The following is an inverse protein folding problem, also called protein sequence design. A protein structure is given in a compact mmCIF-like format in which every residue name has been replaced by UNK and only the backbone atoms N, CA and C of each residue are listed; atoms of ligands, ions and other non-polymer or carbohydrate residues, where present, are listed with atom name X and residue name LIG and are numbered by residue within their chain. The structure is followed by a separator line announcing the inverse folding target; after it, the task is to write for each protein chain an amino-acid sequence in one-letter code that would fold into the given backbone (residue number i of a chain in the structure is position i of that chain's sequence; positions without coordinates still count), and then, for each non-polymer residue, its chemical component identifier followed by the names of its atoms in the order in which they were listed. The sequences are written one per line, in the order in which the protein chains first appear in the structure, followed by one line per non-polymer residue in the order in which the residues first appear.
data_IF_575854658128
#
_entry.id   IF_575854658128
#
_cell.length_a   1.000
_cell.length_b   1.000
_cell.length_c   1.000
_cell.angle_alpha   90.00
_cell.angle_beta   90.00
_cell.angle_gamma   90.00
#
_symmetry.space_group_name_H-M   'P 1'
#
loop_
_entity.id
_entity.type
_entity.pdbx_description
1 polymer ?
#
# COMPACT_ATOMS: atom_id res chain seq x y z
N UNK A 1 8.96 23.69 -0.16
CA UNK A 1 8.51 22.60 -0.66
C UNK A 1 6.72 22.82 0.07
N UNK A 2 5.89 22.35 -0.86
CA UNK A 2 4.61 21.83 -0.27
C UNK A 2 4.64 20.57 0.00
N UNK A 3 3.15 20.12 0.66
CA UNK A 3 3.45 18.62 0.74
C UNK A 3 2.80 17.77 -0.34
N UNK A 4 1.88 18.25 -1.42
CA UNK A 4 1.75 17.93 -2.68
C UNK A 4 3.12 17.77 -3.21
N UNK A 5 3.85 18.75 -3.65
CA UNK A 5 5.15 18.79 -4.23
C UNK A 5 6.35 17.65 -3.57
N UNK A 6 6.24 17.78 -2.24
CA UNK A 6 6.90 16.51 -1.61
C UNK A 6 6.19 14.91 -1.77
N UNK A 7 5.52 14.85 -1.82
CA UNK A 7 4.41 13.72 -1.96
C UNK A 7 4.66 13.19 -3.68
N UNK A 8 4.42 13.87 -4.06
CA UNK A 8 4.96 13.70 -5.98
C UNK A 8 6.15 13.14 -6.19
N UNK A 9 7.05 14.73 -5.97
CA UNK A 9 8.41 14.15 -6.07
C UNK A 9 9.47 13.05 -5.35
N UNK A 10 8.64 12.45 -4.30
CA UNK A 10 9.09 11.04 -3.75
C UNK A 10 8.69 10.00 -4.62
N UNK A 11 7.70 9.83 -4.90
CA UNK A 11 6.78 8.75 -5.52
C UNK A 11 7.61 8.85 -7.32
N UNK A 12 7.80 9.80 -7.97
CA UNK A 12 8.11 10.03 -9.23
C UNK A 12 9.85 9.65 -8.66
N UNK A 13 10.63 9.62 -7.57
CA UNK A 13 12.05 9.41 -7.47
C UNK A 13 11.73 7.70 -7.49
N UNK A 14 10.82 7.12 -6.22
CA UNK A 14 10.52 5.68 -6.58
C UNK A 14 10.58 5.19 -7.78
N UNK A 15 9.69 5.61 -8.51
CA UNK A 15 9.07 4.95 -9.97
C UNK A 15 10.74 5.06 -10.39
N UNK A 16 11.32 6.23 -10.63
CA UNK A 16 12.22 6.65 -11.85
C UNK A 16 13.46 5.43 -11.41
N UNK A 17 13.94 5.94 -10.11
CA UNK A 17 15.17 5.33 -9.78
C UNK A 17 14.78 3.45 -9.23
N UNK A 18 13.87 3.25 -9.08
CA UNK A 18 13.76 1.98 -8.48
C UNK A 18 13.74 1.12 -10.13
N UNK A 19 12.97 1.45 -11.33
CA UNK A 19 12.85 0.69 -12.51
C UNK A 19 13.92 0.83 -13.55
N UNK A 20 14.91 1.41 -12.89
CA UNK A 20 16.25 1.74 -13.88
C UNK A 20 17.00 0.38 -12.97
N UNK A 21 17.24 0.27 -11.82
CA UNK A 21 17.71 -1.18 -11.51
C UNK A 21 16.92 -2.16 -11.81
N UNK A 22 17.28 -2.95 -12.62
CA UNK A 22 16.70 -4.69 -13.32
C UNK A 22 16.58 -5.37 -11.97
N UNK A 23 17.65 -5.31 -11.26
CA UNK A 23 17.28 -5.93 -9.72
C UNK A 23 16.28 -5.63 -8.60
N UNK A 24 15.94 -4.44 -8.76
CA UNK A 24 15.09 -3.47 -7.66
C UNK A 24 14.06 -4.04 -8.33
N UNK A 25 13.59 -3.77 -10.06
CA UNK A 25 12.78 -4.42 -10.76
C UNK A 25 11.78 -5.27 -10.40
N UNK A 26 12.72 -6.39 -10.85
CA UNK A 26 12.61 -7.84 -10.42
C UNK A 26 12.15 -8.34 -9.23
N UNK A 27 12.90 -7.55 -8.22
CA UNK A 27 12.37 -7.83 -7.14
C UNK A 27 11.44 -7.55 -6.46
N UNK A 28 10.77 -6.23 -6.97
CA UNK A 28 9.36 -5.70 -6.59
C UNK A 28 8.09 -6.25 -7.83
N UNK A 29 8.36 -6.85 -8.81
CA UNK A 29 7.44 -7.46 -9.96
C UNK A 29 6.62 -6.30 -10.46
N UNK A 30 7.49 -5.27 -10.87
CA UNK A 30 7.46 -3.92 -11.24
C UNK A 30 7.64 -4.31 -12.57
N UNK A 31 6.64 -4.41 -13.72
CA UNK A 31 7.10 -4.44 -14.90
C UNK A 31 6.75 -2.89 -15.66
N UNK A 32 6.22 -1.84 -15.70
CA UNK A 32 6.82 -0.56 -15.85
C UNK A 32 5.97 0.19 -15.17
N UNK A 33 5.76 1.92 -15.38
CA UNK A 33 5.23 2.61 -15.17
C UNK A 33 4.87 4.11 -16.04
N UNK A 34 4.17 4.23 -16.11
CA UNK A 34 3.99 5.95 -16.69
C UNK A 34 3.36 6.74 -16.18
N UNK A 35 3.45 7.95 -16.35
CA UNK A 35 3.83 9.10 -15.39
C UNK A 35 2.37 10.26 -16.11
N UNK A 36 1.26 10.36 -15.43
CA UNK A 36 0.29 11.14 -15.63
C UNK A 36 0.38 12.25 -15.00
N UNK A 37 0.82 13.59 -15.59
CA UNK A 37 1.34 15.19 -15.06
C UNK A 37 -0.39 15.46 -14.96
N UNK A 38 -0.25 15.77 -14.06
CA UNK A 38 -1.93 17.13 -13.76
C UNK A 38 -1.14 18.01 -14.95
N UNK A 39 -2.74 18.42 -15.80
CA UNK A 39 -3.19 19.39 -16.64
C UNK A 39 -2.96 20.59 -16.21
N UNK A 40 -2.43 22.14 -16.55
CA UNK A 40 -2.16 23.30 -16.01
C UNK A 40 -2.93 23.62 -15.28
N UNK A 41 -3.04 23.86 -13.78
CA UNK A 41 -4.60 24.54 -13.45
C UNK A 41 -5.43 23.82 -12.52
N UNK A 42 -5.11 22.43 -13.09
CA UNK A 42 -6.14 21.08 -12.24
C UNK A 42 -6.33 20.79 -11.13
N UNK A 43 -5.10 21.67 -10.18
CA UNK A 43 -4.88 20.81 -8.69
C UNK A 43 -4.13 19.66 -8.88
N UNK A 44 -3.94 19.54 -7.77
CA UNK A 44 -3.14 18.08 -7.13
C UNK A 44 -3.17 16.69 -8.11
N UNK A 45 -3.23 16.34 -9.54
CA UNK A 45 -4.01 15.16 -10.16
C UNK A 45 -2.86 13.98 -10.67
N UNK A 46 -1.83 14.26 -9.86
CA UNK A 46 -0.59 13.27 -10.28
C UNK A 46 -1.11 11.87 -10.20
N UNK A 47 -1.12 11.14 -11.59
CA UNK A 47 -1.00 10.05 -11.64
C UNK A 47 -0.28 9.08 -12.05
N UNK A 48 -0.04 7.74 -11.68
CA UNK A 48 0.89 6.76 -11.77
C UNK A 48 -0.24 5.62 -12.17
N UNK A 49 0.23 4.95 -13.79
CA UNK A 49 -0.08 3.53 -14.13
C UNK A 49 0.65 2.63 -14.22
N UNK A 50 0.63 1.68 -13.38
CA UNK A 50 1.81 0.74 -13.27
C UNK A 50 1.05 -0.97 -13.51
N UNK A 51 2.46 -1.77 -14.06
CA UNK A 51 2.23 -2.94 -14.55
C UNK A 51 3.02 -4.09 -13.94
N UNK A 52 2.33 -5.26 -13.40
CA UNK A 52 2.96 -6.25 -12.58
C UNK A 52 3.56 -7.23 -13.78
N UNK A 53 4.00 -7.86 -13.28
CA UNK A 53 4.71 -9.30 -14.63
C UNK A 53 3.77 -10.66 -13.72
N UNK A 54 3.12 -10.49 -13.10
CA UNK A 54 1.90 -11.28 -12.51
C UNK A 54 0.83 -11.15 -13.01
N UNK A 55 0.32 -9.86 -13.38
CA UNK A 55 -1.30 -9.38 -13.67
C UNK A 55 -1.05 -8.95 -14.79
N UNK A 56 -2.22 -9.45 -16.02
CA UNK A 56 -2.07 -8.53 -17.19
C UNK A 56 -2.90 -7.10 -16.99
N UNK A 57 -3.83 -6.91 -16.13
CA UNK A 57 -4.48 -5.46 -15.86
C UNK A 57 -3.46 -4.43 -15.93
N UNK A 58 -4.05 -3.37 -15.42
CA UNK A 58 -2.69 -2.23 -15.10
C UNK A 58 -3.77 -1.39 -13.89
N UNK A 59 -2.76 -0.25 -12.87
CA UNK A 59 -3.43 0.25 -11.79
C UNK A 59 -2.77 1.62 -11.98
N UNK A 60 -3.30 2.32 -11.34
CA UNK A 60 -3.55 3.23 -10.90
C UNK A 60 -3.39 3.86 -10.15
N UNK A 61 -2.33 4.39 -9.83
CA UNK A 61 -1.94 5.22 -8.32
C UNK A 61 -2.15 6.49 -8.77
N UNK A 62 -3.16 7.13 -7.89
CA UNK A 62 -3.78 8.96 -7.97
C UNK A 62 -3.52 9.46 -6.70
N UNK A 63 -2.59 10.77 -6.36
CA UNK A 63 -2.50 11.89 -5.67
C UNK A 63 -4.22 11.91 -5.66
N UNK A 64 -4.78 12.39 -4.35
CA UNK A 64 -6.17 12.50 -4.21
C UNK A 64 -5.52 14.00 -3.60
N UNK A 65 -5.08 13.63 -2.40
CA UNK A 65 -5.04 15.26 -1.17
C UNK A 65 -3.60 14.93 -0.48
N UNK A 66 -2.99 16.47 -0.60
CA UNK A 66 -1.46 16.60 -0.17
C UNK A 66 -1.71 17.44 1.15
N UNK A 67 -1.47 17.25 2.12
CA UNK A 67 -1.43 18.09 3.45
C UNK A 67 -0.41 17.93 4.53
N UNK A 68 -0.04 19.21 4.52
CA UNK A 68 0.98 19.13 5.98
C UNK A 68 0.18 18.44 7.44
N UNK A 69 0.32 17.70 8.04
CA UNK A 69 0.18 16.88 9.02
C UNK A 69 0.86 17.37 10.59
N UNK A 70 0.50 17.60 11.28
CA UNK A 70 1.34 17.71 13.00
C UNK A 70 0.81 16.39 13.77
N UNK A 71 2.18 16.04 14.17
CA UNK A 71 1.63 14.76 14.89
C UNK A 71 2.77 14.72 15.99
N UNK A 72 2.51 15.56 17.32
CA UNK A 72 3.10 16.08 18.30
C UNK A 72 3.70 17.24 17.76
N UNK A 73 5.21 17.21 18.16
CA UNK A 73 5.88 18.09 17.97
C UNK A 73 6.59 18.25 16.12
N UNK A 74 6.07 17.01 15.85
CA UNK A 74 6.86 16.85 14.11
C UNK A 74 5.84 17.01 13.13
N UNK A 75 6.03 18.04 12.01
CA UNK A 75 5.60 18.32 10.61
C UNK A 75 5.97 16.96 10.09
N UNK A 76 5.05 16.75 9.29
CA UNK A 76 4.82 15.31 8.16
C UNK A 76 4.13 16.02 7.01
N UNK A 77 4.47 15.95 6.06
CA UNK A 77 3.42 15.83 4.69
C UNK A 77 2.87 14.54 4.88
N UNK A 78 2.14 14.51 4.54
CA UNK A 78 0.83 13.47 4.13
C UNK A 78 0.24 13.59 3.08
N UNK A 79 0.85 12.28 2.06
CA UNK A 79 -0.21 12.12 0.74
C UNK A 79 -1.25 10.91 0.82
N UNK A 80 -2.36 11.02 0.39
CA UNK A 80 -3.77 10.17 0.11
C UNK A 80 -3.65 9.64 -1.55
N UNK A 81 -3.70 8.95 -1.54
CA UNK A 81 -3.77 8.29 -3.00
C UNK A 81 -4.30 7.48 -2.93
N UNK A 82 -5.52 7.39 -3.92
CA UNK A 82 -6.53 6.10 -4.46
C UNK A 82 -5.70 4.91 -5.34
N UNK A 83 -5.45 3.98 -5.17
CA UNK A 83 -4.99 2.68 -5.67
C UNK A 83 -6.21 1.92 -6.38
N UNK A 84 -6.80 2.35 -7.70
CA UNK A 84 -7.31 1.39 -8.77
C UNK A 84 -6.87 0.57 -9.81
N UNK A 85 -8.23 -0.60 -10.50
CA UNK A 85 -7.49 -2.00 -10.62
C UNK A 85 -8.33 -2.16 -11.95
N UNK A 86 -7.53 -1.94 -13.22
CA UNK A 86 -8.13 -2.13 -14.37
C UNK A 86 -7.91 -3.75 -14.67
N UNK A 87 -8.58 -4.85 -14.61
CA UNK A 87 -8.41 -5.99 -14.76
C UNK A 87 -8.53 -5.96 -16.58
N UNK A 88 -7.76 -7.05 -17.10
CA UNK A 88 -7.54 -7.60 -18.04
C UNK A 88 -9.27 -8.97 -18.28
N UNK A 89 -9.79 -8.22 -19.65
CA UNK A 89 -10.99 -9.56 -19.27
C UNK A 89 -11.07 -10.90 -19.31
N UNK A 90 -9.67 -11.22 -19.48
CA UNK A 90 -9.16 -12.93 -19.25
C UNK A 90 -8.86 -13.08 -17.94
N UNK A 91 -8.64 -12.32 -16.82
CA UNK A 91 -8.51 -12.19 -15.68
C UNK A 91 -9.69 -12.88 -14.64
N UNK A 92 -9.76 -13.88 -13.68
CA UNK A 92 -10.23 -14.26 -12.94
C UNK A 92 -11.41 -13.13 -12.51
N UNK A 93 -10.96 -12.32 -11.82
CA UNK A 93 -11.46 -10.80 -11.46
C UNK A 93 -12.84 -10.01 -11.68
N UNK A 94 -12.46 -10.26 -13.38
CA UNK A 94 -13.02 -9.30 -13.92
C UNK A 94 -14.43 -9.95 -14.11
N UNK A 95 -14.53 -11.59 -13.66
CA UNK A 95 -15.89 -11.26 -13.75
C UNK A 95 -16.82 -11.32 -12.57
N UNK A 96 -16.01 -10.70 -11.61
CA UNK A 96 -16.57 -10.02 -9.68
C UNK A 96 -16.86 -8.89 -10.01
N UNK A 97 -16.55 -7.84 -10.94
CA UNK A 97 -16.70 -6.63 -11.71
C UNK A 97 -18.79 -7.14 -11.78
N UNK A 98 -19.40 -5.71 -11.57
CA UNK A 98 -20.51 -5.38 -12.07
C UNK A 98 -20.81 -5.06 -13.48
N UNK A 99 -22.02 -5.78 -13.89
CA UNK A 99 -22.07 -5.59 -15.55
C UNK A 99 -21.83 -4.35 -16.41
N UNK A 100 -21.57 -3.06 -15.23
CA UNK A 100 -21.58 -1.86 -16.11
C UNK A 100 -20.17 -1.70 -16.56
N UNK A 101 -19.16 -2.17 -15.06
CA UNK A 101 -17.89 -1.92 -15.00
C UNK A 101 -17.09 -2.72 -16.14
N UNK A 102 -17.74 -3.93 -16.11
CA UNK A 102 -17.07 -4.96 -17.11
C UNK A 102 -17.25 -4.18 -18.86
N UNK A 103 -18.21 -3.66 -18.89
CA UNK A 103 -19.12 -3.14 -20.07
C UNK A 103 -17.73 -1.99 -20.66
N UNK A 104 -17.57 -0.84 -19.44
CA UNK A 104 -16.91 0.22 -19.85
C UNK A 104 -15.78 -0.39 -19.83
N UNK A 105 -15.22 -1.70 -19.40
CA UNK A 105 -13.56 -1.96 -19.89
C UNK A 105 -13.44 -2.51 -20.86
N UNK A 106 -14.28 -3.16 -21.48
CA UNK A 106 -14.44 -3.65 -22.95
C UNK A 106 -14.73 -2.38 -24.15
N UNK A 107 -15.28 -1.16 -23.56
CA UNK A 107 -15.26 -0.21 -24.47
C UNK A 107 -13.79 0.61 -24.70
N UNK A 108 -13.72 1.64 -25.93
CA UNK A 108 -13.15 2.16 -26.39
C UNK A 108 -12.32 3.29 -25.04
N UNK A 109 -12.72 3.31 -24.06
CA UNK A 109 -12.76 3.93 -23.14
C UNK A 109 -11.19 3.52 -22.46
N UNK A 110 -11.08 2.16 -22.54
CA UNK A 110 -9.62 2.07 -22.37
C UNK A 110 -9.15 1.21 -23.50
N UNK A 111 -7.37 1.50 -23.42
CA UNK A 111 -6.39 0.65 -24.44
C UNK A 111 -6.24 -0.15 -24.12
N UNK A 112 -5.48 -1.07 -25.25
CA UNK A 112 -4.45 -2.02 -25.51
C UNK A 112 -3.60 -2.51 -23.92
N UNK A 113 -3.03 -1.30 -23.40
CA UNK A 113 -2.56 -1.54 -22.05
C UNK A 113 -3.13 -1.52 -20.92
N UNK A 114 -4.84 -1.60 -20.80
CA UNK A 114 -5.44 -1.55 -19.77
C UNK A 114 -5.87 -0.33 -19.23
N UNK A 115 -5.22 0.71 -20.16
CA UNK A 115 -5.24 2.34 -19.16
C UNK A 115 -6.70 3.10 -19.89
N UNK A 116 -6.91 3.72 -19.36
CA UNK A 116 -8.19 4.80 -20.05
C UNK A 116 -7.09 5.41 -21.19
N UNK A 117 -7.84 5.43 -22.28
CA UNK A 117 -7.02 6.79 -23.37
C UNK A 117 -7.12 8.00 -22.87
N UNK A 118 -5.94 8.57 -23.55
CA UNK A 118 -5.74 10.16 -23.59
C UNK A 118 -7.17 11.06 -23.34
N UNK A 119 -7.45 11.34 -21.79
CA UNK A 119 -8.17 12.52 -21.84
C UNK A 119 -10.01 11.50 -21.95
N UNK A 120 -9.43 10.45 -22.19
CA UNK A 120 -11.29 9.82 -21.47
C UNK A 120 -11.25 8.89 -19.63
N UNK A 121 -9.96 9.75 -18.94
CA UNK A 121 -10.32 9.71 -17.37
C UNK A 121 -11.91 10.09 -16.73
N UNK A 122 -12.36 11.04 -17.19
CA UNK A 122 -13.79 11.91 -16.65
C UNK A 122 -14.91 11.09 -17.33
N UNK A 123 -14.19 9.89 -18.00
CA UNK A 123 -15.72 9.21 -18.38
C UNK A 123 -15.94 7.66 -17.60
N UNK A 124 -14.89 7.97 -16.54
CA UNK A 124 -14.75 6.82 -15.18
C UNK A 124 -15.11 7.28 -14.57
N UNK A 125 -16.53 6.34 -13.67
CA UNK A 125 -16.73 7.49 -12.60
C UNK A 125 -15.72 7.32 -11.43
N UNK A 126 -15.55 8.31 -10.27
CA UNK A 126 -14.57 8.33 -9.19
C UNK A 126 -14.21 7.67 -8.76
N UNK A 127 -15.30 6.59 -7.83
CA UNK A 127 -15.52 5.76 -7.15
C UNK A 127 -15.17 4.33 -7.89
N UNK A 128 -15.33 3.81 -9.10
CA UNK A 128 -15.26 2.79 -9.77
C UNK A 128 -13.52 2.11 -9.75
N UNK A 129 -13.65 1.00 -9.52
CA UNK A 129 -12.41 -0.12 -9.96
C UNK A 129 -11.38 0.38 -8.85
N UNK A 130 -11.89 1.23 -7.44
CA UNK A 130 -10.74 1.29 -6.10
C UNK A 130 -10.77 -0.15 -5.24
N UNK A 131 -9.22 -0.08 -5.22
CA UNK A 131 -9.12 -1.35 -4.28
C UNK A 131 -8.15 -1.03 -3.16
N UNK A 132 -8.17 0.22 -2.76
CA UNK A 132 -7.89 0.37 -2.03
C UNK A 132 -6.95 2.17 -1.87
N UNK A 133 -6.87 2.64 -0.42
CA UNK A 133 -6.09 3.46 -0.56
C UNK A 133 -4.67 3.38 0.55
N UNK A 134 -3.69 3.97 -0.14
CA UNK A 134 -2.48 4.77 0.02
C UNK A 134 -2.06 5.68 0.62
N UNK A 135 -1.73 5.83 2.02
CA UNK A 135 -1.42 6.77 2.34
C UNK A 135 0.24 7.10 2.59
N UNK A 136 0.84 8.31 2.19
CA UNK A 136 2.23 8.11 2.55
C UNK A 136 2.80 9.44 3.35
N UNK A 137 3.20 9.29 4.32
CA UNK A 137 3.87 10.08 5.35
C UNK A 137 4.98 10.44 5.62
N UNK A 138 5.84 11.81 5.49
CA UNK A 138 7.02 12.45 4.65
C UNK A 138 7.92 13.18 6.00
N UNK A 139 8.33 12.50 7.36
CA UNK A 139 9.04 13.65 8.12
C UNK A 139 9.42 14.79 7.71
N UNK A 140 9.68 16.45 7.43
CA UNK A 140 10.41 17.33 6.99
C UNK A 140 11.83 17.42 6.70
N UNK A 141 12.61 16.62 7.63
CA UNK A 141 13.97 15.81 8.42
C UNK A 141 14.72 14.72 7.65
N UNK A 142 13.77 14.42 6.80
CA UNK A 142 13.86 12.64 6.17
C UNK A 142 14.21 11.80 6.79
N UNK A 143 13.66 11.87 8.44
CA UNK A 143 14.05 11.14 9.49
C UNK A 143 12.96 10.27 9.48
N UNK A 144 11.62 9.79 8.82
CA UNK A 144 10.76 9.04 9.46
C UNK A 144 9.88 9.15 7.67
N UNK A 145 9.84 7.82 7.29
CA UNK A 145 8.69 7.56 5.62
C UNK A 145 7.90 6.30 6.70
N UNK A 146 6.24 6.80 6.28
CA UNK A 146 5.65 5.82 6.39
C UNK A 146 4.42 5.30 5.48
N UNK A 147 4.57 4.41 5.02
CA UNK A 147 3.31 4.03 3.84
C UNK A 147 2.06 3.13 4.93
N UNK A 148 0.97 3.24 4.21
CA UNK A 148 0.01 2.71 5.01
C UNK A 148 -0.89 2.23 3.89
N UNK A 149 -1.45 1.19 4.00
CA UNK A 149 -2.67 0.65 2.74
C UNK A 149 -3.66 0.50 3.85
N UNK A 150 -5.11 0.77 3.18
CA UNK A 150 -6.50 0.29 3.83
C UNK A 150 -6.99 -0.48 2.59
N UNK A 151 -7.40 -1.39 2.24
CA UNK A 151 -8.46 -2.21 1.39
C UNK A 151 -9.73 -2.61 2.22
N UNK A 152 -10.63 -2.96 1.34
CA UNK A 152 -12.11 -3.20 2.32
C UNK A 152 -12.50 -4.67 0.89
N UNK A 153 -12.34 -5.64 1.57
CA UNK A 153 -13.01 -6.95 0.91
C UNK A 153 -14.88 -6.48 0.84
N UNK A 154 -15.03 -6.16 0.09
CA UNK A 154 -16.43 -6.06 0.17
C UNK A 154 -17.93 -6.57 0.48
N UNK A 155 -17.34 -7.65 1.09
CA UNK A 155 -18.21 -8.75 2.16
C UNK A 155 -18.38 -8.03 3.80
N UNK A 156 -17.23 -7.13 3.95
CA UNK A 156 -17.00 -6.68 5.85
C UNK A 156 -18.01 -5.53 5.25
N UNK A 157 -18.15 -4.65 4.41
CA UNK A 157 -18.92 -3.28 3.90
C UNK A 157 -20.36 -3.56 3.74
N UNK A 158 -20.70 -5.18 4.23
CA UNK A 158 -22.33 -5.36 3.95
C UNK A 158 -22.83 -5.65 5.29
N UNK A 159 -21.85 -5.63 6.70
CA UNK A 159 -22.12 -5.46 8.22
C UNK A 159 -21.94 -3.64 8.44
N UNK A 160 -21.99 -2.97 8.29
CA UNK A 160 -21.71 -1.73 8.27
C UNK A 160 -22.89 -0.78 7.83
N UNK A 161 -23.93 -0.13 8.85
CA UNK A 161 -24.70 0.33 8.96
C UNK A 161 -25.28 1.72 7.66
N UNK A 162 -25.96 2.64 7.20
CA UNK A 162 -26.05 2.55 6.11
C UNK A 162 -25.57 4.13 5.62
N UNK A 163 -24.52 4.08 4.47
CA UNK A 163 -24.35 5.60 3.84
C UNK A 163 -25.17 5.10 2.46
N UNK A 164 -24.98 6.12 2.05
CA UNK A 164 -26.36 6.16 0.87
C UNK A 164 -25.69 4.89 -0.35
N UNK A 165 -26.28 3.71 -0.30
CA UNK A 165 -25.94 2.97 -1.12
C UNK A 165 -26.33 2.98 -2.98
N UNK A 166 -25.54 3.32 -3.07
CA UNK A 166 -25.30 3.33 -5.08
C UNK A 166 -25.95 1.89 -5.12
N UNK A 167 -26.51 1.30 -5.43
CA UNK A 167 -27.09 -0.41 -5.89
C UNK A 167 -25.78 -0.68 -6.85
N UNK A 168 -25.74 0.17 -7.56
CA UNK A 168 -25.12 -0.42 -9.30
C UNK A 168 -24.00 -0.25 -9.54
N UNK A 169 -23.07 -0.26 -8.59
CA UNK A 169 -21.35 -0.20 -8.30
C UNK A 169 -20.65 -0.65 -7.72
N UNK A 170 -21.75 -2.21 -6.88
CA UNK A 170 -20.44 -3.07 -5.75
C UNK A 170 -19.63 -4.33 -6.99
N UNK A 171 -19.01 -4.09 -7.17
CA UNK A 171 -18.20 -5.31 -7.15
C UNK A 171 -17.62 -6.16 -5.96
N UNK A 172 -17.98 -7.32 -6.36
CA UNK A 172 -17.28 -8.27 -4.83
C UNK A 172 -15.77 -9.10 -4.98
N UNK A 173 -14.98 -7.88 -5.21
CA UNK A 173 -13.64 -7.94 -5.68
C UNK A 173 -12.45 -8.48 -4.56
N UNK A 174 -11.80 -9.19 -4.68
CA UNK A 174 -10.51 -9.26 -3.40
C UNK A 174 -9.84 -7.81 -3.62
N UNK A 175 -10.06 -6.96 -2.88
CA UNK A 175 -9.25 -5.54 -2.80
C UNK A 175 -8.66 -5.48 -2.07
N UNK A 176 -7.97 -6.21 -0.81
CA UNK A 176 -6.91 -6.46 -0.33
C UNK A 176 -6.00 -7.34 -1.19
N UNK A 177 -5.97 -8.60 -1.96
CA UNK A 177 -5.35 -8.88 -2.54
C UNK A 177 -4.62 -8.29 -3.94
N UNK A 178 -5.85 -7.41 -4.30
CA UNK A 178 -4.81 -6.43 -5.40
C UNK A 178 -4.44 -5.91 -5.22
N UNK A 179 -4.83 -4.89 -3.99
CA UNK A 179 -3.83 -3.85 -3.60
C UNK A 179 -2.34 -4.42 -3.06
N UNK A 180 -1.97 -5.67 -2.31
CA UNK A 180 -1.05 -5.78 -1.67
C UNK A 180 -0.10 -5.84 -2.47
N UNK A 181 -0.16 -6.34 -3.81
CA UNK A 181 1.34 -6.48 -4.50
C UNK A 181 1.89 -4.88 -4.71
N UNK A 182 1.33 -4.25 -5.16
CA UNK A 182 1.64 -2.57 -5.01
C UNK A 182 2.23 -2.25 -4.13
N UNK A 183 1.21 -2.38 -3.08
CA UNK A 183 1.83 -1.63 -1.58
C UNK A 183 3.38 -2.49 -0.90
N UNK A 184 3.42 -3.54 -1.51
CA UNK A 184 4.55 -4.32 -1.64
C UNK A 184 5.99 -3.79 -1.93
N UNK A 185 5.29 -3.44 -3.53
CA UNK A 185 6.69 -3.43 -4.62
C UNK A 185 6.86 -1.64 -4.10
N UNK A 186 5.94 -1.00 -3.47
CA UNK A 186 6.22 0.13 -3.44
C UNK A 186 7.27 0.17 -1.89
N UNK A 187 7.10 -0.33 -0.63
CA UNK A 187 7.59 -0.82 0.15
C UNK A 187 9.09 -1.26 -0.23
N UNK A 188 9.53 -2.04 -1.27
CA UNK A 188 10.70 -2.39 -1.77
C UNK A 188 11.65 -1.31 -2.28
N UNK A 189 10.47 -0.85 -3.30
CA UNK A 189 11.09 0.78 -3.49
C UNK A 189 11.46 1.84 -2.61
N UNK A 190 10.77 1.94 -1.25
CA UNK A 190 11.70 2.99 -0.26
C UNK A 190 12.35 2.61 0.35
N UNK A 191 12.73 0.91 0.34
CA UNK A 191 13.53 0.42 1.35
C UNK A 191 15.14 0.45 0.28
N UNK A 192 15.14 0.17 -1.08
CA UNK A 192 16.04 0.49 -1.89
C UNK A 192 16.82 1.94 -1.90
N UNK A 193 15.93 2.72 -2.07
CA UNK A 193 15.41 4.29 -2.11
C UNK A 193 16.31 5.20 -1.09
N UNK A 194 15.81 4.93 0.25
CA UNK A 194 16.01 4.97 1.76
C UNK A 194 17.56 4.35 2.17
N UNK A 195 17.82 3.39 1.79
CA UNK A 195 18.86 2.48 2.14
C UNK A 195 18.36 1.92 3.20
N UNK A 196 17.25 1.60 3.53
CA UNK A 196 16.63 1.65 5.28
C UNK A 196 16.09 0.28 5.15
N UNK A 197 15.62 -0.35 5.75
CA UNK A 197 15.20 -1.24 6.66
C UNK A 197 13.78 -0.59 7.13
N UNK A 198 12.46 -1.66 6.82
CA UNK A 198 11.67 -1.21 7.66
C UNK A 198 11.64 -1.76 9.44
N UNK A 199 11.36 -0.28 9.90
CA UNK A 199 11.75 -0.40 11.82
C UNK A 199 10.89 -1.03 12.09
N UNK A 200 9.45 -0.50 11.42
CA UNK A 200 8.09 -1.08 12.23
C UNK A 200 7.26 -1.54 10.97
N UNK A 201 6.35 -3.21 11.67
CA UNK A 201 5.00 -3.04 10.41
C UNK A 201 4.07 -3.67 11.67
N UNK A 202 2.75 -2.80 11.24
CA UNK A 202 2.02 -2.71 12.07
C UNK A 202 0.76 -3.68 11.23
N UNK A 203 0.50 -4.67 11.44
CA UNK A 203 -1.30 -4.61 11.02
C UNK A 203 -2.59 -4.51 11.84
N UNK A 204 -3.37 -4.29 11.41
CA UNK A 204 -4.55 -3.82 12.01
C UNK A 204 -5.71 -3.92 11.26
N UNK A 205 -7.22 -4.49 11.60
CA UNK A 205 -8.53 -4.75 11.27
C UNK A 205 -9.77 -3.78 11.85
N UNK A 206 -10.75 -3.56 11.51
CA UNK A 206 -11.64 -2.88 12.28
C UNK A 206 -12.20 -4.19 12.93
N UNK A 207 -12.61 -3.53 14.37
CA UNK A 207 -13.43 -3.99 15.39
C UNK A 207 -15.10 -4.43 14.63
N UNK A 208 -15.24 -5.35 15.08
CA UNK A 208 -16.61 -6.15 14.21
C UNK A 208 -16.32 -6.44 12.77
N UNK A 209 -14.94 -6.39 12.42
CA UNK A 209 -14.89 -7.12 10.74
C UNK A 209 -14.68 -8.46 11.18
N UNK A 210 -14.98 -9.45 10.31
CA UNK A 210 -15.08 -11.01 10.16
C UNK A 210 -13.37 -10.58 9.80
N UNK A 211 -13.08 -12.27 10.80
CA UNK A 211 -11.54 -12.26 10.12
C UNK A 211 -10.78 -12.74 9.21
N UNK A 212 -11.69 -13.15 8.08
CA UNK A 212 -11.80 -13.62 6.40
C UNK A 212 -11.42 -12.02 5.81
N UNK A 213 -12.67 -10.88 5.72
CA UNK A 213 -13.19 -10.11 5.14
C UNK A 213 -13.23 -8.99 5.46
N UNK A 214 -12.62 -8.46 6.73
CA UNK A 214 -12.59 -7.26 7.38
C UNK A 214 -11.66 -6.28 6.42
N UNK A 215 -12.21 -5.25 7.17
CA UNK A 215 -11.24 -3.68 6.36
C UNK A 215 -9.85 -4.16 7.08
N UNK A 216 -8.42 -4.45 5.93
CA UNK A 216 -7.44 -4.74 6.54
C UNK A 216 -6.61 -3.56 6.41
N UNK A 217 -5.87 -3.08 7.37
CA UNK A 217 -4.82 -2.52 7.22
C UNK A 217 -3.52 -2.42 7.31
N UNK A 218 -2.13 -2.25 7.00
CA UNK A 218 -0.93 -2.31 7.06
C UNK A 218 -0.33 -1.20 7.02
N UNK A 219 0.57 -0.87 7.53
CA UNK A 219 1.43 0.19 8.46
C UNK A 219 2.63 -0.47 8.09
N UNK A 220 3.92 0.40 7.44
CA UNK A 220 5.42 0.04 7.73
C UNK A 220 5.61 1.51 8.27
N UNK A 221 6.52 1.16 8.72
CA UNK A 221 7.58 2.63 9.29
C UNK A 221 9.28 2.51 8.87
N UNK A 222 9.70 3.37 8.44
CA UNK A 222 10.87 3.66 7.97
C UNK A 222 11.50 4.58 8.86
N UNK A 223 12.43 4.38 9.85
CA UNK A 223 13.00 5.36 10.57
C UNK A 223 14.43 5.72 11.02
N UNK A 224 15.00 6.50 10.79
CA UNK A 224 16.49 7.10 11.62
C UNK A 224 16.80 6.74 12.50
N UNK A 225 17.59 5.18 12.88
CA UNK A 225 17.56 4.67 14.26
C UNK A 225 18.49 5.76 15.04
N UNK A 226 18.99 6.09 14.46
CA UNK A 226 19.90 7.02 15.22
C UNK A 226 19.32 8.81 15.58
N UNK A 227 17.82 8.71 15.46
CA UNK A 227 16.94 9.43 15.75
C UNK A 227 15.63 9.46 17.24
N UNK A 228 16.24 9.47 17.61
CA UNK A 228 15.25 8.61 18.37
C UNK A 228 13.84 9.23 18.42
N UNK A 229 13.30 10.99 18.13
CA UNK A 229 12.32 11.53 17.79
C UNK A 229 11.73 10.85 16.83
N UNK A 230 12.59 10.41 15.84
CA UNK A 230 12.00 9.77 14.51
C UNK A 230 11.05 8.61 15.08
N UNK A 231 10.99 7.62 15.93
CA UNK A 231 10.65 6.41 16.58
C UNK A 231 9.44 7.26 17.62
N UNK A 232 9.95 7.90 18.49
CA UNK A 232 8.71 8.51 19.08
C UNK A 232 7.39 9.13 17.94
N UNK A 233 7.48 9.67 16.96
CA UNK A 233 6.88 10.10 15.87
C UNK A 233 6.27 8.70 15.26
N UNK A 234 6.88 7.92 14.83
CA UNK A 234 5.95 7.10 14.46
C UNK A 234 4.66 6.57 15.89
N UNK A 235 5.79 6.26 16.73
CA UNK A 235 4.69 5.69 17.83
C UNK A 235 3.24 6.73 18.21
N UNK A 236 3.46 8.28 18.05
CA UNK A 236 2.23 9.02 17.95
C UNK A 236 1.35 8.73 16.80
N UNK A 237 2.20 8.45 15.33
CA UNK A 237 1.36 8.31 14.36
C UNK A 237 -0.02 6.74 14.38
N UNK A 238 0.77 6.06 14.72
CA UNK A 238 0.57 4.99 15.25
C UNK A 238 -0.53 5.57 16.24
N UNK A 239 -0.51 6.05 17.73
CA UNK A 239 -1.41 5.98 18.16
C UNK A 239 -2.87 6.54 17.75
N UNK A 240 -2.63 8.11 17.05
CA UNK A 240 -3.47 8.53 16.29
C UNK A 240 -4.19 7.60 15.43
N UNK A 241 -3.87 6.74 14.46
CA UNK A 241 -4.37 5.70 14.00
C UNK A 241 -5.27 4.62 14.54
N UNK A 242 -4.85 4.72 15.76
CA UNK A 242 -5.26 3.79 17.00
C UNK A 242 -6.50 4.89 17.57
N UNK A 243 -6.69 5.88 17.11
CA UNK A 243 -8.07 6.14 18.28
C UNK A 243 -9.22 5.96 17.67
N UNK A 244 -9.57 5.40 16.31
CA UNK A 244 -10.81 5.18 15.58
C UNK A 244 -10.63 4.58 14.74
N UNK A 245 -11.28 3.38 14.13
CA UNK A 245 -11.93 1.56 14.83
C UNK A 245 -10.93 0.95 14.51
N UNK A 246 -9.25 1.25 14.78
CA UNK A 246 -8.71 -0.05 14.30
C UNK A 246 -8.34 -0.99 15.35
N UNK A 247 -8.29 -2.43 15.02
CA UNK A 247 -7.97 -3.36 16.04
C UNK A 247 -6.13 -3.85 15.69
N UNK A 248 -5.28 -3.65 16.07
CA UNK A 248 -3.78 -3.90 16.33
C UNK A 248 -3.75 -5.02 16.41
N UNK A 249 -3.66 -5.99 15.48
CA UNK A 249 -3.52 -7.62 15.21
C UNK A 249 -2.16 -7.57 15.57
N UNK A 250 -0.97 -7.44 14.94
CA UNK A 250 -0.11 -7.72 15.19
C UNK A 250 0.94 -6.81 14.37
N UNK A 251 2.17 -7.17 15.72
CA UNK A 251 3.37 -5.87 15.82
C UNK A 251 4.95 -6.49 15.37
N UNK A 252 4.99 -6.48 13.97
CA UNK A 252 6.27 -7.28 14.44
C UNK A 252 7.46 -6.02 14.64
N UNK A 253 8.27 -6.00 15.66
CA UNK A 253 9.65 -5.64 15.64
C UNK A 253 10.72 -5.88 14.85
N UNK A 254 10.78 -5.09 13.80
CA UNK A 254 11.63 -5.86 12.69
C UNK A 254 12.95 -6.54 13.31
N UNK A 255 13.14 -7.42 13.40
CA UNK A 255 14.82 -7.53 13.44
C UNK A 255 14.94 -9.14 11.90
N UNK A 256 15.12 -8.08 11.10
CA UNK A 256 15.73 -8.84 10.21
C UNK A 256 14.64 -10.12 9.05
N UNK A 257 14.46 -10.20 7.78
CA UNK A 257 14.22 -11.36 7.17
C UNK A 257 14.04 -12.83 8.22
N UNK A 258 12.81 -12.87 8.53
CA UNK A 258 12.39 -14.50 8.90
C UNK A 258 11.98 -14.32 10.33
N UNK A 259 12.62 -12.81 10.96
CA UNK A 259 12.47 -12.91 12.52
C UNK A 259 11.20 -12.08 13.44
N UNK A 260 10.04 -12.86 12.95
CA UNK A 260 8.82 -12.14 13.24
C UNK A 260 8.57 -12.38 15.11
N UNK A 261 9.52 -12.04 15.28
CA UNK A 261 9.15 -11.81 17.11
C UNK A 261 7.47 -11.43 17.08
N UNK A 262 6.30 -12.27 17.14
CA UNK A 262 5.25 -12.01 17.83
C UNK A 262 5.18 -11.94 19.22
N UNK A 263 6.09 -11.00 19.61
CA UNK A 263 6.07 -11.14 21.48
C UNK A 263 4.64 -10.39 22.29
N UNK A 264 3.45 -10.44 21.59
CA UNK A 264 2.63 -9.53 22.04
C UNK A 264 1.63 -9.59 21.48
N UNK A 265 1.06 -10.79 21.69
CA UNK A 265 -0.31 -11.21 21.83
C UNK A 265 -1.21 -10.52 23.64
N UNK A 266 -1.42 -9.62 23.63
CA UNK A 266 -2.86 -8.89 24.68
C UNK A 266 -3.37 -10.42 24.95
N UNK A 267 -3.97 -11.20 24.10
CA UNK A 267 -4.78 -12.19 24.41
C UNK A 267 -3.73 -13.58 25.19
N UNK A 268 -2.63 -13.75 25.20
CA UNK A 268 -1.94 -15.05 25.56
C UNK A 268 -2.03 -15.03 26.72
N UNK A 269 -2.31 -13.67 27.94
CA UNK A 269 -2.60 -13.35 29.21
C UNK A 269 -3.09 -14.30 29.59
N UNK A 270 -3.84 -15.56 29.52
CA UNK A 270 -4.57 -16.52 30.43
C UNK A 270 -3.55 -17.19 31.18
N UNK A 271 -3.63 -17.22 32.69
CA UNK A 271 -2.71 -17.63 33.54
C UNK A 271 -2.72 -19.37 33.60
N UNK A 272 -1.54 -19.49 33.18
CA UNK A 272 -0.86 -21.07 32.81
C UNK A 272 0.89 -20.97 33.29
N UNK A 273 0.96 -21.73 34.92
CA UNK A 273 2.10 -21.81 34.87
C UNK A 273 3.54 -21.90 34.16
N UNK A 274 4.67 -21.22 34.64
CA UNK A 274 6.06 -21.91 33.94
C UNK A 274 6.39 -23.09 34.21
N UNK A 275 5.93 -23.48 32.96
CA UNK A 275 7.32 -24.62 32.69
C UNK A 275 8.50 -24.09 31.78
N UNK A 276 9.39 -24.15 32.00
CA UNK A 276 10.70 -24.17 30.87
C UNK A 276 10.58 -25.60 30.06
N UNK A 277 10.07 -25.87 28.85
CA UNK A 277 10.63 -27.03 27.68
C UNK A 277 10.83 -26.18 26.87
N UNK A 278 12.14 -26.50 26.40
CA UNK A 278 12.50 -26.04 24.95
C UNK A 278 11.91 -26.37 23.92
N UNK A 279 12.25 -25.10 22.87
CA UNK A 279 12.17 -25.43 21.40
C UNK A 279 11.23 -26.51 20.48
N UNK A 280 10.16 -25.99 20.82
CA UNK A 280 9.46 -25.87 19.89
C UNK A 280 8.61 -24.16 19.50
N UNK A 281 8.96 -24.53 18.04
CA UNK A 281 8.38 -23.42 17.05
C UNK A 281 7.05 -23.31 17.28
N UNK A 282 6.77 -22.28 18.10
CA UNK A 282 5.29 -21.88 18.04
C UNK A 282 4.75 -21.15 16.92
N UNK A 283 4.23 -22.47 16.21
CA UNK A 283 3.51 -21.60 15.32
C UNK A 283 2.25 -20.94 15.56
N UNK A 284 2.63 -20.02 16.12
CA UNK A 284 1.02 -19.16 16.07
C UNK A 284 0.32 -18.94 15.04
N UNK A 285 -0.67 -20.29 15.14
CA UNK A 285 -1.86 -20.46 14.17
C UNK A 285 -2.80 -19.72 15.08
N UNK A 286 -2.77 -18.68 15.44
CA UNK A 286 -4.51 -18.10 16.23
C UNK A 286 -4.41 -17.40 14.82
N UNK A 287 -6.16 -18.23 14.37
CA UNK A 287 -6.98 -17.63 13.25
C UNK A 287 -6.83 -15.85 12.91
N UNK A 288 -5.40 -15.97 12.38
CA UNK A 288 -5.23 -14.28 11.72
C UNK A 288 -4.86 -14.31 10.19
N UNK A 289 -6.36 -14.49 9.49
CA UNK A 289 -6.26 -14.98 8.43
C UNK A 289 -6.25 -13.12 7.26
N UNK A 290 -5.14 -12.63 7.83
CA UNK A 290 -4.50 -11.75 7.21
C UNK A 290 -3.13 -12.13 7.15
N UNK A 291 -2.58 -12.39 6.24
CA UNK A 291 -1.65 -13.37 5.87
C UNK A 291 -0.68 -11.79 4.90
N UNK A 292 -0.26 -10.85 6.05
CA UNK A 292 0.15 -9.90 5.61
C UNK A 292 1.77 -10.80 5.33
N UNK A 293 2.52 -10.94 4.38
CA UNK A 293 3.78 -11.73 4.05
C UNK A 293 4.56 -10.54 3.97
N UNK A 294 4.96 -10.16 4.99
CA UNK A 294 6.62 -9.21 4.70
C UNK A 294 7.20 -10.22 3.82
N UNK A 295 7.83 -9.11 2.86
CA UNK A 295 8.46 -9.97 1.96
C UNK A 295 10.00 -9.66 1.75
N UNK A 296 10.60 -10.42 1.48
CA UNK A 296 12.41 -10.83 1.75
C UNK A 296 12.97 -9.53 1.45
N UNK A 297 12.50 -8.95 0.21
CA UNK A 297 12.70 -7.78 -0.83
C UNK A 297 12.96 -6.68 0.33
N UNK A 298 11.79 -6.09 0.95
CA UNK A 298 12.04 -4.99 1.91
C UNK A 298 13.34 -5.00 2.82
N UNK A 299 13.64 -6.12 2.97
CA UNK A 299 15.18 -6.06 3.53
C UNK A 299 16.53 -5.72 2.51
N UNK A 300 16.54 -6.99 2.00
CA UNK A 300 17.76 -7.22 0.86
C UNK A 300 17.79 -5.95 0.09
N UNK A 301 16.82 -5.65 -0.73
CA UNK A 301 17.32 -3.93 -1.18
C UNK A 301 17.26 -2.69 -0.58
N UNK A 302 17.30 -2.82 1.02
CA UNK A 302 17.83 -1.62 1.72
C UNK A 302 19.37 -2.07 1.44
N UNK A 303 20.09 -3.08 1.24
CA UNK A 303 21.33 -3.54 1.25
C UNK A 303 22.03 -3.40 -0.46
N UNK A 304 21.01 -3.13 -1.36
CA UNK A 304 21.03 -3.59 -2.57
C UNK A 304 21.85 -2.70 -3.62
N UNK A 305 23.55 -2.72 -4.13
CA UNK A 305 24.11 -1.86 -4.31
C UNK A 305 24.33 -1.66 -5.92
N UNK A 306 23.63 -2.69 -6.40
CA UNK A 306 23.04 -3.09 -8.06
C UNK A 306 23.00 -1.43 -8.73
N UNK A 307 23.92 -1.69 -10.02
CA UNK A 307 24.11 -0.31 -10.79
C UNK A 307 22.59 -0.36 -11.55
N UNK A 308 22.03 1.34 -11.60
CA UNK A 308 20.98 1.77 -12.16
C UNK A 308 21.53 1.78 -13.61
N UNK A 309 20.87 0.53 -14.55
CA UNK A 309 21.09 0.83 -15.64
C UNK A 309 20.18 1.68 -16.28
N UNK A 310 20.36 2.68 -17.29
CA UNK A 310 20.02 3.67 -18.07
C UNK A 310 18.70 2.81 -18.71
N UNK A 311 17.72 3.08 -18.44
CA UNK A 311 16.34 2.65 -19.72
C UNK A 311 16.77 3.58 -20.92
N UNK A 312 16.80 2.23 -22.72
CA UNK A 312 16.85 3.41 -23.30
C UNK A 312 15.27 4.02 -23.37
N UNK A 313 15.44 5.40 -23.57
CA UNK A 313 14.70 6.42 -23.89
C UNK A 313 13.13 5.99 -24.39
N UNK A 314 12.46 5.67 -24.07
CA UNK A 314 11.11 4.72 -25.19
C UNK A 314 10.44 6.37 -25.83
N UNK A 315 11.35 5.84 -27.17
CA UNK A 315 10.59 6.43 -28.30
C UNK A 315 10.07 5.05 -29.10
N UNK A 316 8.47 5.26 -28.92
CA UNK A 316 7.70 4.17 -29.54
C UNK A 316 6.52 4.91 -30.04
#
# INVERSE_FOLDING_TARGET
MSADERISLHLAALFRHGLQADGVRAATDLKGVSEVWPAPGSGPAWAWYLWLTTSPGAYELRLVEAEDVRVGPSRLARGSLALRYFPAPAEPVFACLAPAQQDLLRSPVFDETHTPGFGLNDRIPPDWFNVGTIELYEAADDTASVLMLAADDPLAASLAPPWPQVENARSDVPAWQLAYPIFDALIGLTSYLERRQPARVICSRRPGAVPDSGLKAALVAFVDRNQPAAATTVDRLEAVLGTDPWQTLCRYPVRGPGETDCRRHRHCSGAHDHHHHDHHRHSCTADISIPLRCSETWWTLAAFDGAITALPCGCH
#
